data_IF_280953197239
#
_entry.id   IF_280953197239
#
_cell.length_a   1.000
_cell.length_b   1.000
_cell.length_c   1.000
_cell.angle_alpha   90.00
_cell.angle_beta   90.00
_cell.angle_gamma   90.00
#
_symmetry.space_group_name_H-M   'P 1'
#
loop_
_entity.id
_entity.type
_entity.pdbx_description
1 polymer ?
#
# COMPACT_ATOMS: atom_id res chain seq x y z
N UNK A 1 35.01 0.87 -6.61
CA UNK A 1 34.04 0.02 -6.31
C UNK A 1 34.09 0.17 -4.75
N UNK A 2 33.26 0.98 -4.34
CA UNK A 2 33.55 1.58 -2.80
C UNK A 2 33.14 0.37 -1.81
N UNK A 3 34.38 0.60 -0.63
CA UNK A 3 34.32 -0.43 0.44
C UNK A 3 33.32 -0.30 1.14
N UNK A 4 32.66 0.87 1.22
CA UNK A 4 31.06 0.93 2.19
C UNK A 4 29.87 0.24 1.85
N UNK A 5 29.80 -0.36 0.44
CA UNK A 5 28.89 -1.22 -0.12
C UNK A 5 29.16 -2.59 0.11
N UNK A 6 30.50 -3.00 0.14
CA UNK A 6 31.11 -4.13 0.76
C UNK A 6 30.58 -4.72 1.81
N UNK A 7 31.00 -3.30 3.02
CA UNK A 7 30.35 -3.33 4.36
C UNK A 7 29.10 -3.82 4.45
N UNK A 8 28.14 -3.07 4.11
CA UNK A 8 26.58 -3.09 3.58
C UNK A 8 26.47 -4.82 3.33
N UNK A 9 26.74 -5.16 2.40
CA UNK A 9 26.50 -6.62 1.95
C UNK A 9 26.94 -7.89 3.14
N UNK A 10 28.11 -7.09 3.61
CA UNK A 10 28.42 -8.15 4.47
C UNK A 10 27.71 -8.23 6.18
N UNK A 11 27.05 -7.38 6.53
CA UNK A 11 25.71 -7.43 7.66
C UNK A 11 24.56 -7.60 7.25
N UNK A 12 24.63 -8.04 5.77
CA UNK A 12 22.84 -8.21 5.45
C UNK A 12 22.79 -9.97 5.76
N UNK A 13 24.13 -10.39 5.51
CA UNK A 13 24.48 -11.89 5.84
C UNK A 13 24.46 -12.53 6.80
N UNK A 14 24.50 -11.95 7.87
CA UNK A 14 25.26 -12.53 9.46
C UNK A 14 24.15 -12.23 10.17
N UNK A 15 22.68 -12.43 9.84
CA UNK A 15 21.56 -12.40 10.84
C UNK A 15 20.24 -13.33 9.90
N UNK A 16 20.93 -14.02 10.70
CA UNK A 16 19.71 -15.80 10.23
C UNK A 16 20.56 -16.75 10.51
N UNK A 17 19.70 -17.05 11.38
CA UNK A 17 19.87 -18.92 12.26
C UNK A 17 20.73 -18.38 13.54
N UNK A 18 19.97 -18.54 14.61
CA UNK A 18 20.22 -20.09 15.45
C UNK A 18 18.83 -19.46 16.83
N UNK A 19 17.93 -20.35 17.12
CA UNK A 19 17.17 -21.06 17.76
C UNK A 19 18.51 -22.32 18.70
N UNK A 20 18.47 -22.28 19.89
CA UNK A 20 18.28 -23.63 20.78
C UNK A 20 17.76 -23.60 21.35
N UNK A 21 17.05 -24.78 21.54
CA UNK A 21 15.98 -25.27 22.81
C UNK A 21 16.91 -26.33 23.45
N UNK A 22 16.60 -26.44 24.90
CA UNK A 22 17.08 -27.22 25.29
C UNK A 22 18.02 -27.78 26.18
N UNK A 23 18.40 -28.07 27.72
CA UNK A 23 18.38 -29.37 28.45
C UNK A 23 18.56 -28.62 29.90
N UNK A 24 17.66 -28.90 30.73
CA UNK A 24 18.09 -29.69 31.92
C UNK A 24 18.69 -29.14 33.22
N UNK A 25 17.73 -28.98 34.06
CA UNK A 25 18.18 -29.54 35.53
C UNK A 25 17.27 -29.49 36.31
N UNK A 26 17.30 -30.79 36.63
CA UNK A 26 16.67 -31.85 37.69
C UNK A 26 16.53 -30.96 39.50
N UNK A 27 15.19 -30.59 40.15
CA UNK A 27 15.12 -30.77 41.25
C UNK A 27 13.44 -30.52 41.97
N UNK A 28 13.75 -31.81 42.67
CA UNK A 28 12.37 -32.36 43.55
C UNK A 28 12.20 -31.60 44.45
N UNK A 29 10.83 -31.76 44.56
CA UNK A 29 9.85 -31.78 46.12
C UNK A 29 9.80 -30.38 46.60
N UNK A 30 8.25 -29.99 46.35
CA UNK A 30 7.40 -30.06 47.37
C UNK A 30 6.03 -30.17 47.55
N UNK A 31 5.13 -31.18 47.26
CA UNK A 31 3.88 -31.33 47.86
C UNK A 31 3.68 -30.28 49.18
N UNK A 32 2.62 -29.37 48.46
CA UNK A 32 1.33 -29.08 49.13
C UNK A 32 0.37 -28.45 48.23
N UNK A 33 -1.02 -29.58 48.56
CA UNK A 33 -2.43 -29.37 48.37
C UNK A 33 -3.47 -28.23 48.87
N UNK A 34 -3.83 -27.55 48.40
CA UNK A 34 -4.67 -26.90 48.27
C UNK A 34 -5.38 -26.46 47.35
N UNK A 35 -6.51 -27.25 46.68
CA UNK A 35 -7.65 -26.98 46.44
C UNK A 35 -8.00 -25.46 46.09
N UNK A 36 -8.39 -25.55 44.33
CA UNK A 36 -9.51 -24.96 44.06
C UNK A 36 -9.63 -24.76 42.24
N UNK A 37 -10.29 -25.30 41.94
CA UNK A 37 -11.46 -24.74 40.46
C UNK A 37 -10.35 -24.08 38.94
N UNK A 38 -10.30 -24.49 38.36
CA UNK A 38 -10.74 -23.82 37.20
C UNK A 38 -11.31 -24.63 36.01
N UNK A 39 -12.23 -23.84 35.75
CA UNK A 39 -13.12 -24.21 34.66
C UNK A 39 -12.91 -22.72 33.60
N UNK A 40 -13.25 -22.37 32.82
CA UNK A 40 -13.69 -20.75 32.03
C UNK A 40 -12.35 -20.60 30.91
N UNK A 41 -11.93 -21.75 29.91
CA UNK A 41 -11.15 -21.68 28.77
C UNK A 41 -12.49 -21.70 27.36
N UNK A 42 -13.90 -21.78 28.07
CA UNK A 42 -14.86 -21.83 26.94
C UNK A 42 -15.78 -20.93 26.81
N UNK A 43 -15.92 -20.01 28.32
CA UNK A 43 -16.97 -18.84 27.71
C UNK A 43 -16.68 -17.38 27.40
N UNK A 44 -14.84 -17.74 27.17
CA UNK A 44 -14.70 -16.44 26.29
C UNK A 44 -14.78 -16.86 24.71
N UNK A 45 -14.93 -17.63 24.05
CA UNK A 45 -14.94 -17.84 22.97
C UNK A 45 -16.54 -18.13 22.49
N UNK A 46 -17.28 -18.15 22.99
CA UNK A 46 -18.22 -18.12 23.15
C UNK A 46 -18.84 -17.01 22.98
N UNK A 47 -18.59 -15.89 23.86
CA UNK A 47 -18.71 -14.34 23.64
C UNK A 47 -17.97 -14.11 23.05
N UNK A 48 -17.11 -13.89 22.15
CA UNK A 48 -16.46 -13.62 20.83
C UNK A 48 -17.27 -14.35 20.00
N UNK A 49 -17.73 -15.62 19.66
CA UNK A 49 -18.31 -15.86 18.86
C UNK A 49 -19.97 -14.81 18.45
N UNK A 50 -20.59 -14.79 19.98
CA UNK A 50 -21.30 -14.14 20.33
C UNK A 50 -21.51 -12.67 19.41
N UNK A 51 -20.23 -12.04 20.00
CA UNK A 51 -19.84 -10.53 19.61
C UNK A 51 -19.79 -10.77 17.89
N UNK A 52 -19.05 -11.33 17.44
CA UNK A 52 -18.72 -11.87 16.24
C UNK A 52 -20.43 -11.96 15.02
N UNK A 53 -21.80 -12.58 15.67
CA UNK A 53 -22.73 -12.86 15.11
C UNK A 53 -23.69 -11.86 15.04
N UNK A 54 -23.05 -10.80 16.03
CA UNK A 54 -23.98 -9.59 16.11
C UNK A 54 -23.67 -8.34 14.99
N UNK A 55 -21.98 -8.32 14.76
CA UNK A 55 -21.40 -7.57 14.08
C UNK A 55 -21.85 -7.89 12.61
N UNK A 56 -21.91 -8.83 12.60
CA UNK A 56 -22.34 -9.68 10.80
C UNK A 56 -23.41 -9.36 10.55
N UNK A 57 -24.29 -8.81 11.63
CA UNK A 57 -25.88 -8.39 11.65
C UNK A 57 -26.06 -6.83 11.38
N UNK A 58 -24.85 -5.87 11.55
CA UNK A 58 -25.34 -4.45 11.74
C UNK A 58 -24.82 -4.77 9.82
N UNK A 59 -26.30 -3.99 9.15
CA UNK A 59 -26.03 -3.64 7.75
C UNK A 59 -26.36 -2.08 7.71
N UNK A 60 -26.26 -1.29 9.11
CA UNK A 60 -26.93 -0.16 9.12
C UNK A 60 -25.77 1.05 9.44
N UNK A 61 -25.79 2.18 9.03
CA UNK A 61 -24.54 3.01 9.17
C UNK A 61 -24.67 3.25 10.45
N UNK A 62 -25.62 3.77 11.23
CA UNK A 62 -25.55 4.49 12.85
C UNK A 62 -25.44 3.39 13.38
N UNK A 63 -26.04 2.32 13.37
CA UNK A 63 -25.31 0.96 14.04
C UNK A 63 -23.38 0.76 14.15
N UNK A 64 -22.87 0.58 12.94
CA UNK A 64 -21.93 0.59 12.29
C UNK A 64 -20.84 1.29 12.94
N UNK A 65 -21.56 3.21 13.14
CA UNK A 65 -20.95 4.18 13.66
C UNK A 65 -20.99 3.59 15.41
N UNK A 66 -21.62 2.99 16.17
CA UNK A 66 -21.90 2.84 17.78
C UNK A 66 -21.07 1.48 18.17
N UNK A 67 -21.28 0.82 16.94
CA UNK A 67 -19.74 -0.07 17.03
C UNK A 67 -18.41 0.22 17.02
N UNK A 68 -17.85 1.23 16.08
CA UNK A 68 -16.77 1.76 15.92
C UNK A 68 -16.35 2.30 17.17
N UNK A 69 -17.27 3.57 17.93
CA UNK A 69 -17.00 3.97 18.88
C UNK A 69 -17.05 3.35 20.11
N UNK A 70 -17.18 1.94 20.20
CA UNK A 70 -17.38 0.93 21.28
C UNK A 70 -16.03 0.33 20.83
N UNK A 71 -15.76 -0.07 19.81
CA UNK A 71 -14.33 -0.51 19.28
C UNK A 71 -13.05 0.39 19.62
N UNK A 72 -13.21 1.48 19.42
CA UNK A 72 -12.06 2.78 20.04
C UNK A 72 -11.97 2.33 21.34
N UNK A 73 -13.08 2.58 22.13
CA UNK A 73 -13.03 2.45 23.40
C UNK A 73 -12.64 1.04 24.30
N UNK A 74 -12.59 -0.26 23.49
CA UNK A 74 -12.57 -1.14 24.01
C UNK A 74 -10.66 -1.83 23.56
N UNK A 75 -10.30 -1.58 22.42
CA UNK A 75 -9.50 -1.57 21.50
C UNK A 75 -8.46 -1.04 20.82
N UNK A 76 -7.83 -0.12 21.12
CA UNK A 76 -7.15 1.36 20.48
C UNK A 76 -6.38 0.37 19.39
N UNK A 77 -5.53 -0.30 19.80
CA UNK A 77 -4.55 -1.09 18.90
C UNK A 77 -4.92 -1.37 17.39
N UNK A 78 -6.32 -2.08 17.43
CA UNK A 78 -6.66 -2.33 16.09
C UNK A 78 -7.14 -0.34 15.02
N UNK A 79 -7.64 0.47 15.93
CA UNK A 79 -7.40 1.06 15.11
C UNK A 79 -5.90 1.98 14.82
N UNK A 80 -4.99 2.08 15.96
CA UNK A 80 -3.67 1.96 14.57
C UNK A 80 -3.46 1.23 13.66
N UNK A 81 -4.15 0.20 13.48
CA UNK A 81 -3.72 -0.52 11.79
C UNK A 81 -4.30 0.23 10.74
N UNK A 82 -5.47 0.80 11.17
CA UNK A 82 -6.41 1.56 10.12
C UNK A 82 -5.38 2.89 9.72
N UNK A 83 -4.91 3.07 10.87
CA UNK A 83 -4.26 4.64 10.45
C UNK A 83 -2.99 4.19 9.84
N UNK A 84 -2.22 3.36 9.97
CA UNK A 84 -0.98 2.32 8.64
C UNK A 84 -1.77 2.00 7.75
N UNK A 85 -3.07 2.04 7.34
CA UNK A 85 -3.41 1.74 5.98
C UNK A 85 -3.47 3.28 5.84
N UNK A 86 -4.09 3.86 5.83
CA UNK A 86 -4.31 5.31 5.26
C UNK A 86 -2.57 6.03 5.14
N UNK A 87 -1.56 5.85 5.89
CA UNK A 87 -0.30 5.90 6.03
C UNK A 87 0.38 5.36 4.91
N UNK A 88 0.12 4.31 4.67
CA UNK A 88 0.43 3.49 3.12
C UNK A 88 -0.03 3.86 2.17
N UNK A 89 -1.41 4.20 2.06
CA UNK A 89 -2.13 4.49 0.90
C UNK A 89 -1.13 5.94 0.21
N UNK A 90 -1.28 6.74 1.32
CA UNK A 90 -0.94 7.90 1.05
C UNK A 90 0.79 8.20 0.20
N UNK A 91 1.61 7.05 0.79
CA UNK A 91 2.50 7.10 0.63
C UNK A 91 3.02 6.46 -0.61
N UNK A 92 1.98 5.33 -0.91
CA UNK A 92 1.67 4.54 -2.11
C UNK A 92 1.71 5.90 -2.98
N UNK A 93 0.61 6.59 -2.70
CA UNK A 93 0.01 7.99 -3.82
C UNK A 93 1.24 9.16 -4.42
N UNK A 94 2.18 8.88 -3.36
CA UNK A 94 3.31 10.23 -3.58
C UNK A 94 4.43 9.06 -4.48
N UNK A 95 4.80 7.98 -3.81
CA UNK A 95 5.52 7.19 -4.99
C UNK A 95 5.23 7.12 -6.42
N UNK A 96 3.79 6.86 -6.61
CA UNK A 96 3.36 6.76 -7.85
C UNK A 96 3.22 8.24 -8.66
N UNK A 97 3.08 9.23 -7.99
CA UNK A 97 3.36 10.84 -8.18
C UNK A 97 4.90 10.88 -8.89
N UNK A 98 5.49 10.98 -7.90
CA UNK A 98 6.73 10.92 -7.72
C UNK A 98 7.72 10.09 -8.99
N UNK A 99 7.17 8.50 -9.31
CA UNK A 99 7.99 7.43 -10.27
C UNK A 99 7.11 8.47 -12.11
N UNK A 100 6.12 8.94 -11.77
CA UNK A 100 5.57 9.37 -13.06
C UNK A 100 6.24 10.89 -13.35
N UNK A 101 6.36 11.23 -12.61
CA UNK A 101 7.87 12.94 -12.96
C UNK A 101 9.00 12.55 -12.87
N UNK A 102 9.49 11.38 -12.70
CA UNK A 102 10.90 10.94 -13.12
C UNK A 102 10.76 10.17 -14.44
N UNK A 103 9.53 9.53 -14.96
CA UNK A 103 9.39 9.21 -16.56
C UNK A 103 8.66 10.64 -17.09
N UNK A 104 8.33 11.73 -17.05
CA UNK A 104 8.02 12.64 -17.79
C UNK A 104 10.01 13.32 -18.12
N UNK A 105 10.38 13.18 -16.90
CA UNK A 105 11.62 13.80 -16.85
C UNK A 105 12.68 12.90 -17.49
N UNK A 106 12.99 11.77 -17.63
CA UNK A 106 13.73 10.50 -18.29
C UNK A 106 13.65 11.01 -20.11
N UNK A 107 11.66 11.47 -20.31
CA UNK A 107 11.78 11.23 -21.83
C UNK A 107 11.93 12.42 -22.04
N UNK A 108 11.72 14.01 -21.38
CA UNK A 108 12.68 14.78 -21.39
C UNK A 108 14.12 15.18 -21.99
N UNK A 109 14.45 14.50 -20.88
CA UNK A 109 15.89 14.25 -21.10
C UNK A 109 16.66 14.12 -22.14
N UNK A 110 15.87 12.71 -22.45
CA UNK A 110 15.92 11.99 -23.88
C UNK A 110 15.74 13.10 -24.77
N UNK A 111 14.89 13.68 -24.81
CA UNK A 111 14.55 14.66 -26.03
C UNK A 111 15.47 15.42 -26.32
N UNK A 112 15.93 16.03 -25.17
CA UNK A 112 17.02 17.25 -24.87
C UNK A 112 18.05 16.67 -25.69
N UNK A 113 18.79 15.27 -25.31
CA UNK A 113 20.09 15.03 -25.75
C UNK A 113 19.51 14.67 -27.19
N UNK A 114 18.69 14.09 -27.72
CA UNK A 114 18.50 13.74 -29.62
C UNK A 114 18.48 15.03 -30.28
N UNK A 115 17.78 16.48 -29.45
CA UNK A 115 17.69 17.99 -30.50
C UNK A 115 19.04 18.41 -30.17
N UNK A 116 20.31 18.29 -29.35
CA UNK A 116 21.37 18.06 -29.42
C UNK A 116 22.49 17.63 -29.98
N UNK A 117 22.38 16.31 -30.88
CA UNK A 117 22.96 15.67 -31.13
C UNK A 117 22.71 15.61 -32.92
N UNK A 118 20.94 16.03 -32.76
CA UNK A 118 20.69 15.88 -34.44
C UNK A 118 21.48 17.05 -35.43
N UNK A 119 22.09 18.63 -34.93
CA UNK A 119 23.06 18.85 -35.51
C UNK A 119 24.80 19.06 -35.85
N UNK A 120 24.71 17.62 -35.10
CA UNK A 120 26.23 16.85 -35.28
C UNK A 120 25.80 15.66 -36.09
N UNK A 121 24.87 15.26 -36.41
CA UNK A 121 25.04 13.98 -37.07
C UNK A 121 24.39 14.49 -38.66
N UNK A 122 24.12 15.76 -38.85
CA UNK A 122 23.59 16.20 -40.06
C UNK A 122 25.08 16.91 -40.79
N UNK A 123 26.02 17.13 -40.17
CA UNK A 123 27.42 17.32 -40.52
C UNK A 123 28.38 16.78 -41.59
N UNK A 124 27.69 15.64 -41.52
CA UNK A 124 28.21 14.58 -42.59
C UNK A 124 27.62 15.12 -44.20
N UNK A 125 26.92 15.22 -44.65
CA UNK A 125 26.56 15.60 -45.96
C UNK A 125 26.53 17.07 -46.43
N UNK A 126 27.63 16.72 -47.39
CA UNK A 126 28.32 17.91 -47.63
C UNK A 126 27.65 19.25 -48.58
N UNK A 127 27.86 20.45 -48.57
CA UNK A 127 27.52 21.53 -49.33
C UNK A 127 26.68 21.51 -50.26
N UNK A 128 25.68 22.15 -50.35
CA UNK A 128 24.34 22.37 -51.54
C UNK A 128 23.05 23.21 -51.10
N UNK A 129 23.31 24.74 -50.73
CA UNK A 129 22.51 25.68 -51.54
C UNK A 129 21.11 25.35 -50.94
N UNK A 130 20.80 26.77 -50.34
CA UNK A 130 19.67 27.48 -50.66
C UNK A 130 18.22 27.39 -50.68
N UNK A 131 17.99 28.06 -49.09
CA UNK A 131 16.48 27.57 -49.11
C UNK A 131 15.50 26.60 -48.97
N UNK A 132 15.44 26.70 -47.29
CA UNK A 132 13.90 26.74 -47.37
C UNK A 132 13.18 26.75 -45.63
N UNK A 133 12.27 27.56 -45.95
CA UNK A 133 11.35 27.98 -44.72
C UNK A 133 11.31 26.36 -43.87
N UNK A 134 11.76 26.54 -42.90
CA UNK A 134 10.98 25.32 -41.83
C UNK A 134 10.02 26.17 -40.87
N UNK A 135 8.76 26.94 -41.53
CA UNK A 135 7.79 27.13 -41.51
C UNK A 135 6.87 25.68 -41.27
N UNK A 136 6.31 25.41 -40.32
CA UNK A 136 4.81 24.52 -40.14
C UNK A 136 5.20 23.15 -40.45
N UNK A 137 5.41 22.44 -39.00
CA UNK A 137 4.58 21.49 -38.70
C UNK A 137 3.72 21.26 -37.13
N UNK A 138 3.09 22.30 -36.82
CA UNK A 138 2.59 22.07 -35.69
C UNK A 138 1.18 21.21 -35.12
N UNK A 139 1.61 20.42 -35.67
CA UNK A 139 0.09 19.48 -35.86
C UNK A 139 0.43 17.64 -36.04
N UNK A 140 2.06 17.41 -36.03
CA UNK A 140 2.54 16.47 -35.70
C UNK A 140 3.08 16.20 -34.50
N UNK A 141 2.49 15.31 -33.59
CA UNK A 141 2.92 14.61 -32.21
C UNK A 141 4.15 14.34 -32.53
N UNK A 142 5.52 15.27 -31.93
CA UNK A 142 6.97 13.92 -32.21
C UNK A 142 6.98 12.71 -31.80
N UNK A 143 7.55 11.93 -32.72
CA UNK A 143 7.19 10.32 -32.57
C UNK A 143 7.65 10.06 -31.03
N UNK A 144 8.62 11.02 -31.03
CA UNK A 144 8.86 11.00 -28.82
C UNK A 144 7.87 11.43 -27.94
N UNK A 145 6.89 12.58 -28.47
CA UNK A 145 5.65 12.89 -27.52
C UNK A 145 5.06 11.66 -27.43
N UNK A 146 4.67 10.58 -28.67
CA UNK A 146 3.70 8.99 -28.83
C UNK A 146 4.25 8.43 -28.18
N UNK A 147 6.22 8.08 -27.81
CA UNK A 147 6.66 7.25 -27.19
C UNK A 147 6.17 7.91 -25.25
N UNK A 148 6.21 9.02 -25.04
CA UNK A 148 5.72 9.20 -23.58
C UNK A 148 4.62 9.19 -23.12
N UNK A 149 3.96 9.49 -24.48
CA UNK A 149 2.15 9.08 -24.02
C UNK A 149 1.86 7.86 -23.64
N UNK A 150 2.61 7.02 -24.87
CA UNK A 150 2.36 5.38 -24.75
C UNK A 150 3.18 5.16 -23.73
N UNK A 151 4.12 5.36 -22.79
CA UNK A 151 4.77 5.20 -21.45
C UNK A 151 4.06 5.67 -20.22
N UNK A 152 3.47 6.89 -20.32
CA UNK A 152 2.61 7.27 -19.59
C UNK A 152 1.21 6.29 -19.32
N UNK A 153 0.43 6.08 -19.95
CA UNK A 153 -0.67 5.68 -20.49
C UNK A 153 -0.45 3.78 -19.76
N UNK A 154 0.85 3.17 -20.33
CA UNK A 154 1.01 1.73 -19.68
C UNK A 154 1.26 2.29 -18.17
N UNK A 155 1.95 2.98 -17.92
CA UNK A 155 2.20 3.35 -16.37
C UNK A 155 0.75 3.67 -15.40
N UNK A 156 0.05 4.45 -16.19
CA UNK A 156 -1.35 4.59 -15.62
C UNK A 156 -2.10 3.47 -15.43
N UNK A 157 -2.08 2.70 -16.67
CA UNK A 157 -2.94 1.12 -16.15
C UNK A 157 -2.18 0.42 -15.29
N UNK A 158 -1.10 0.24 -15.20
CA UNK A 158 -0.82 -0.68 -14.02
C UNK A 158 -0.85 0.30 -12.53
N UNK A 159 -1.09 1.37 -12.56
CA UNK A 159 -2.00 2.13 -11.42
C UNK A 159 -3.70 1.91 -11.07
N UNK A 160 -3.96 1.77 -11.91
CA UNK A 160 -5.47 1.53 -12.01
C UNK A 160 -5.07 -0.42 -11.39
N UNK A 161 -4.64 -0.97 -11.91
CA UNK A 161 -4.47 -2.36 -11.15
C UNK A 161 -4.09 -2.20 -9.65
N UNK A 162 -2.68 -1.66 -9.56
CA UNK A 162 -2.24 -1.77 -8.01
C UNK A 162 -3.18 -1.21 -7.14
N UNK A 163 -4.04 -0.14 -7.18
CA UNK A 163 -5.01 0.90 -6.71
C UNK A 163 -6.38 -0.49 -6.46
N UNK A 164 -6.69 -1.11 -7.21
CA UNK A 164 -7.88 -1.93 -7.18
C UNK A 164 -7.10 -2.97 -5.75
N UNK A 165 -5.94 -3.54 -6.41
CA UNK A 165 -5.68 -4.39 -5.22
C UNK A 165 -5.15 -3.73 -3.78
N UNK A 166 -4.88 -2.26 -3.87
CA UNK A 166 -4.85 -1.69 -2.57
C UNK A 166 -5.88 -1.67 -1.80
N UNK A 167 -6.73 -1.51 -2.62
CA UNK A 167 -8.65 -1.67 -1.94
C UNK A 167 -9.11 -2.67 -1.63
N UNK A 168 -8.31 -3.40 -2.56
CA UNK A 168 -8.67 -4.80 -1.86
C UNK A 168 -8.36 -5.43 -0.32
N UNK A 169 -7.30 -5.43 -0.37
CA UNK A 169 -5.96 -5.50 0.95
C UNK A 169 -6.69 -4.58 2.09
N UNK A 170 -7.33 -3.47 1.84
CA UNK A 170 -7.38 -2.28 2.93
C UNK A 170 -9.45 -3.08 3.58
N UNK A 171 -9.91 -3.34 2.16
CA UNK A 171 -11.19 -3.72 2.58
C UNK A 171 -11.11 -5.78 3.29
N UNK A 172 -9.99 -6.18 3.07
CA UNK A 172 -9.95 -7.50 3.85
C UNK A 172 -9.25 -6.84 5.33
N UNK A 173 -8.38 -6.20 5.18
CA UNK A 173 -7.98 -5.91 6.75
C UNK A 173 -8.99 -5.54 7.35
N UNK A 174 -10.03 -4.09 6.72
CA UNK A 174 -11.46 -4.07 7.69
C UNK A 174 -12.02 -5.36 8.35
N UNK A 175 -11.93 -6.23 7.12
CA UNK A 175 -13.19 -7.11 7.38
C UNK A 175 -11.97 -8.02 8.71
N UNK A 176 -11.38 -8.45 8.45
CA UNK A 176 -10.11 -9.29 9.46
C UNK A 176 -10.36 -8.33 11.23
N UNK A 177 -10.76 -6.96 10.93
CA UNK A 177 -11.18 -6.21 12.40
C UNK A 177 -12.03 -6.06 12.35
N UNK A 178 -13.27 -7.03 12.17
CA UNK A 178 -14.67 -6.91 12.13
C UNK A 178 -15.25 -5.73 12.21
N UNK A 179 -14.85 -4.91 11.23
CA UNK A 179 -15.73 -3.55 10.72
C UNK A 179 -16.50 -3.64 10.58
N UNK A 180 -18.20 -3.41 11.02
CA UNK A 180 -19.43 -3.52 10.02
C UNK A 180 -19.53 -2.93 8.78
N UNK A 181 -20.21 -3.29 7.95
CA UNK A 181 -20.42 -3.09 6.66
C UNK A 181 -18.92 -3.57 5.82
N UNK A 182 -17.65 -3.65 5.92
CA UNK A 182 -17.01 -4.32 5.26
C UNK A 182 -17.12 -6.00 5.32
N UNK A 183 -17.59 -6.84 6.11
CA UNK A 183 -17.64 -7.97 6.37
C UNK A 183 -18.31 -9.03 5.26
N UNK A 184 -18.85 -8.69 4.58
CA UNK A 184 -19.57 -8.99 3.49
C UNK A 184 -18.84 -8.85 2.38
N UNK A 185 -17.78 -9.50 1.62
CA UNK A 185 -17.34 -9.55 0.48
C UNK A 185 -17.68 -9.33 -0.88
N UNK A 186 -17.77 -7.92 -0.81
CA UNK A 186 -18.76 -7.55 -2.08
C UNK A 186 -17.30 -7.34 -3.24
N UNK A 187 -17.92 -7.63 -4.48
CA UNK A 187 -17.08 -7.25 -5.96
C UNK A 187 -17.33 -6.16 -6.18
N UNK A 188 -18.44 -5.65 -5.52
CA UNK A 188 -18.67 -3.78 -6.17
C UNK A 188 -17.73 -2.82 -5.81
N UNK A 189 -18.03 -1.46 -6.13
CA UNK A 189 -17.75 -0.51 -5.83
C UNK A 189 -18.34 -0.14 -4.63
N UNK A 190 -17.52 0.64 -3.33
CA UNK A 190 -17.75 0.49 -2.04
C UNK A 190 -19.34 1.35 -1.67
N UNK A 191 -20.46 0.74 -1.20
CA UNK A 191 -21.24 1.37 -0.98
C UNK A 191 -21.13 3.15 -0.40
N UNK A 192 -22.00 3.88 -0.44
CA UNK A 192 -21.80 4.96 -0.19
C UNK A 192 -21.84 5.35 1.36
N UNK A 193 -22.74 4.30 2.26
CA UNK A 193 -22.14 3.96 3.20
C UNK A 193 -20.78 3.28 3.68
N UNK A 194 -20.08 2.33 3.04
CA UNK A 194 -18.93 2.03 3.03
C UNK A 194 -18.03 2.97 3.47
N UNK A 195 -17.97 3.93 2.30
CA UNK A 195 -17.61 5.00 1.92
C UNK A 195 -17.41 6.41 2.98
N UNK A 196 -18.78 6.24 3.61
CA UNK A 196 -18.91 7.32 4.78
C UNK A 196 -18.34 6.63 5.86
N UNK A 197 -18.37 5.75 6.31
CA UNK A 197 -17.81 4.83 7.52
C UNK A 197 -16.06 4.69 7.65
N UNK A 198 -15.90 4.44 6.45
CA UNK A 198 -14.05 4.71 5.97
C UNK A 198 -13.65 6.18 6.11
N UNK A 199 -14.72 7.30 5.39
CA UNK A 199 -14.24 8.44 5.85
C UNK A 199 -14.20 8.87 7.18
N UNK A 200 -15.12 8.36 8.19
CA UNK A 200 -15.06 8.66 9.15
C UNK A 200 -13.93 7.88 10.42
N UNK A 201 -13.85 6.51 9.98
CA UNK A 201 -12.92 5.88 10.23
C UNK A 201 -11.54 6.63 10.19
N UNK A 202 -11.22 7.24 8.90
CA UNK A 202 -10.08 8.39 8.62
C UNK A 202 -10.10 9.50 9.50
N UNK A 203 -11.42 9.98 9.55
CA UNK A 203 -11.42 11.11 10.13
C UNK A 203 -11.11 11.09 11.97
N UNK A 204 -11.50 10.24 12.40
CA UNK A 204 -11.06 9.90 13.96
C UNK A 204 -10.22 9.36 14.49
N UNK A 205 -8.73 9.01 13.17
CA UNK A 205 -7.89 9.23 13.54
C UNK A 205 -6.85 10.29 12.74
N UNK A 206 -7.14 10.49 12.18
CA UNK A 206 -6.44 12.11 12.23
C UNK A 206 -5.80 13.22 13.28
N UNK A 207 -6.60 12.74 14.36
CA UNK A 207 -5.68 13.50 15.46
C UNK A 207 -4.12 12.62 15.95
#
# INVERSE_FOLDING_TARGET
MDETVAKLLKELEGSSNSFPTTKEALNDRNLSQTVSSEPDSSFNNQKAAQELAFVENIHSYPAALRYVFSLQAKNPERLRKVKKLKTMQERQERDWFMERQRLIHHYQSKNKIKNLLTPLSTSRSHASSVDLHSATDANSLSEHDRELQEALLEFDEKIVLLTERMYSDQRKTLSEMHIPLFLIPSSEPLTEEQSKLKQLLQDLFNE
#
